data_IF_103408750632
#
_entry.id   IF_103408750632
#
_cell.length_a   1.000
_cell.length_b   1.000
_cell.length_c   1.000
_cell.angle_alpha   90.00
_cell.angle_beta   90.00
_cell.angle_gamma   90.00
#
_symmetry.space_group_name_H-M   'P 1'
#
loop_
_entity.id
_entity.type
_entity.pdbx_description
1 polymer ?
#
# COMPACT_ATOMS: atom_id res chain seq x y z
N UNK A 1 27.40 -7.26 12.12
CA UNK A 1 27.66 -6.74 11.25
C UNK A 1 27.11 -7.35 9.82
N UNK A 2 27.78 -8.24 9.88
CA UNK A 2 27.78 -9.67 8.51
C UNK A 2 26.13 -10.07 8.07
N UNK A 3 25.46 -10.66 9.78
CA UNK A 3 24.05 -10.94 9.66
C UNK A 3 23.57 -10.14 8.99
N UNK A 4 23.32 -8.47 9.36
CA UNK A 4 22.49 -7.40 8.75
C UNK A 4 22.76 -7.22 7.26
N UNK A 5 24.01 -7.36 7.08
CA UNK A 5 24.74 -7.58 5.36
C UNK A 5 24.13 -8.25 4.19
N UNK A 6 24.19 -10.09 5.46
CA UNK A 6 23.37 -10.52 4.33
C UNK A 6 21.39 -10.47 4.48
N UNK A 7 21.06 -10.09 5.17
CA UNK A 7 19.70 -9.83 5.21
C UNK A 7 19.41 -8.85 4.37
N UNK A 8 19.81 -7.61 4.54
CA UNK A 8 19.65 -6.76 3.28
C UNK A 8 19.90 -7.22 1.69
N UNK A 9 21.25 -7.91 1.77
CA UNK A 9 21.49 -8.58 0.40
C UNK A 9 20.01 -9.79 0.18
N UNK A 10 19.75 -10.38 0.87
CA UNK A 10 18.47 -11.12 0.85
C UNK A 10 17.16 -10.86 0.36
N UNK A 11 16.81 -9.47 1.08
CA UNK A 11 15.87 -8.19 0.96
C UNK A 11 16.23 -8.17 -0.55
N UNK A 12 17.44 -7.17 -1.20
CA UNK A 12 17.19 -6.77 -2.11
C UNK A 12 16.86 -7.70 -3.03
N UNK A 13 17.38 -8.87 -3.14
CA UNK A 13 17.28 -9.90 -3.80
C UNK A 13 16.18 -10.35 -4.25
N UNK A 14 15.15 -10.56 -3.35
CA UNK A 14 13.84 -11.34 -2.62
C UNK A 14 12.48 -10.10 -3.58
N UNK A 15 13.38 -8.84 -3.05
CA UNK A 15 12.42 -7.45 -3.25
C UNK A 15 12.34 -7.59 -5.16
N UNK A 16 13.41 -7.70 -5.69
CA UNK A 16 13.37 -7.23 -7.04
C UNK A 16 13.68 -8.28 -8.18
N UNK A 17 13.35 -9.76 -7.47
CA UNK A 17 12.74 -10.74 -8.51
C UNK A 17 12.09 -10.08 -9.56
N UNK A 18 12.09 -10.64 -10.82
CA UNK A 18 10.79 -10.45 -11.53
C UNK A 18 9.97 -9.18 -11.94
N UNK A 19 10.60 -8.65 -11.89
CA UNK A 19 9.83 -6.68 -11.58
C UNK A 19 10.89 -6.39 -12.86
N UNK A 20 10.42 -6.11 -13.95
CA UNK A 20 9.95 -5.50 -14.94
C UNK A 20 10.84 -4.03 -14.98
N UNK A 21 12.11 -3.21 -15.19
CA UNK A 21 12.42 -1.83 -14.74
C UNK A 21 11.64 -1.28 -15.69
N UNK A 22 11.07 -1.55 -16.76
CA UNK A 22 10.43 -0.44 -17.61
C UNK A 22 8.70 0.15 -17.12
N UNK A 23 8.57 -0.78 -16.08
CA UNK A 23 7.26 -0.20 -15.06
C UNK A 23 7.61 0.73 -14.36
N UNK A 24 6.22 2.05 -14.40
CA UNK A 24 7.05 2.64 -13.31
C UNK A 24 6.93 2.67 -11.69
N UNK A 25 7.60 3.85 -11.61
CA UNK A 25 7.59 3.54 -9.94
C UNK A 25 6.73 2.99 -9.23
N UNK A 26 5.82 3.53 -9.32
CA UNK A 26 4.55 3.08 -8.43
C UNK A 26 4.56 1.29 -8.39
N UNK A 27 4.09 0.91 -9.65
CA UNK A 27 3.92 -0.25 -10.16
C UNK A 27 4.81 -1.28 -10.05
N UNK A 28 6.22 -0.44 -9.95
CA UNK A 28 7.41 -1.09 -9.09
C UNK A 28 7.03 -1.66 -7.63
N UNK A 29 7.35 0.08 -7.13
CA UNK A 29 6.81 -0.53 -5.79
C UNK A 29 5.25 -1.55 -5.46
N UNK A 30 4.70 -1.22 -5.74
CA UNK A 30 3.77 -2.13 -5.17
C UNK A 30 4.12 -3.95 -5.91
N UNK A 31 4.77 -3.82 -6.78
CA UNK A 31 4.92 -5.91 -7.53
C UNK A 31 5.97 -5.90 -6.40
N UNK A 32 7.39 -4.92 -5.76
CA UNK A 32 8.28 -5.15 -4.61
C UNK A 32 7.17 -5.97 -3.30
N UNK A 33 6.14 -5.02 -3.12
CA UNK A 33 5.46 -5.23 -1.78
C UNK A 33 4.65 -6.75 -2.02
N UNK A 34 4.02 -7.47 -3.38
CA UNK A 34 3.53 -8.15 -3.85
C UNK A 34 4.62 -9.63 -3.33
N UNK A 35 5.98 -9.34 -3.97
CA UNK A 35 6.93 -10.61 -3.80
C UNK A 35 6.91 -10.22 -1.98
N UNK A 36 7.31 -9.44 -1.36
CA UNK A 36 7.74 -9.65 -0.15
C UNK A 36 6.18 -10.60 0.54
N UNK A 37 4.92 -10.16 0.16
CA UNK A 37 3.62 -10.89 0.77
C UNK A 37 3.45 -12.28 0.71
N UNK A 38 3.91 -12.82 -0.69
CA UNK A 38 3.35 -14.03 -1.32
C UNK A 38 4.73 -14.56 -0.86
N UNK A 39 6.21 -13.88 -0.74
CA UNK A 39 6.90 -15.05 0.23
C UNK A 39 6.43 -14.84 2.01
N UNK A 40 5.96 -14.39 2.88
CA UNK A 40 5.43 -14.69 3.52
C UNK A 40 4.42 -15.22 3.73
N UNK A 41 3.27 -15.31 2.96
CA UNK A 41 2.18 -16.62 2.82
C UNK A 41 2.86 -18.01 2.72
N UNK A 42 3.92 -17.39 1.73
CA UNK A 42 4.54 -19.14 1.58
C UNK A 42 5.48 -19.46 2.45
N UNK A 43 5.94 -18.98 3.34
CA UNK A 43 6.52 -19.35 4.82
C UNK A 43 5.40 -19.57 5.76
N UNK A 44 4.21 -19.41 5.74
CA UNK A 44 3.66 -19.12 6.84
C UNK A 44 2.91 -20.77 7.14
N UNK A 45 2.63 -21.45 5.60
CA UNK A 45 1.97 -22.78 5.42
C UNK A 45 2.98 -23.93 6.20
N UNK A 46 4.21 -23.85 5.56
CA UNK A 46 5.60 -24.63 6.04
C UNK A 46 5.73 -24.99 7.36
N UNK A 47 5.91 -23.72 8.53
CA UNK A 47 6.35 -23.22 9.38
C UNK A 47 4.92 -24.22 10.16
N UNK A 48 3.64 -23.84 9.73
CA UNK A 48 2.23 -24.77 10.59
C UNK A 48 2.36 -26.13 10.39
N UNK A 49 2.80 -26.56 9.22
CA UNK A 49 2.91 -28.03 9.02
C UNK A 49 4.39 -28.59 9.35
N UNK A 50 5.64 -28.12 9.11
CA UNK A 50 6.52 -28.39 10.10
C UNK A 50 6.81 -28.06 11.72
N UNK A 51 5.76 -27.84 12.27
CA UNK A 51 5.17 -27.50 13.67
C UNK A 51 4.39 -29.30 13.60
N UNK A 52 3.19 -29.67 12.56
CA UNK A 52 3.02 -30.54 12.75
C UNK A 52 3.68 -32.03 12.34
N UNK A 53 4.71 -31.92 11.77
CA UNK A 53 5.35 -33.26 11.35
C UNK A 53 6.71 -33.66 12.67
N UNK A 54 7.22 -32.63 13.63
CA UNK A 54 6.69 -32.80 14.56
C UNK A 54 6.15 -33.82 15.80
N UNK A 55 4.78 -33.77 15.33
CA UNK A 55 3.91 -34.40 16.16
C UNK A 55 2.98 -35.67 15.82
N UNK A 56 3.54 -35.73 13.62
CA UNK A 56 2.15 -36.76 13.34
C UNK A 56 3.10 -37.28 12.28
N UNK A 57 4.25 -38.13 12.71
CA UNK A 57 5.01 -38.42 11.47
C UNK A 57 4.50 -40.03 10.72
N UNK A 58 4.18 -39.93 9.36
CA UNK A 58 3.57 -40.38 8.64
C UNK A 58 3.70 -40.51 7.26
N UNK A 59 3.25 -41.01 6.17
CA UNK A 59 2.89 -41.00 4.94
C UNK A 59 2.88 -39.71 4.44
N UNK A 60 1.77 -39.63 5.02
CA UNK A 60 1.18 -37.41 4.81
C UNK A 60 2.53 -36.44 5.10
N UNK A 61 3.81 -36.94 5.90
CA UNK A 61 4.84 -36.04 5.78
C UNK A 61 5.33 -36.01 4.60
N UNK A 62 5.39 -37.14 3.42
CA UNK A 62 5.65 -36.72 2.28
C UNK A 62 4.93 -35.65 1.05
N UNK A 63 3.59 -36.40 1.28
CA UNK A 63 2.33 -35.69 1.09
C UNK A 63 2.93 -33.83 0.87
N UNK A 64 2.56 -33.54 2.27
CA UNK A 64 2.59 -32.36 2.69
C UNK A 64 4.16 -31.53 2.12
N UNK A 65 5.17 -32.77 2.28
CA UNK A 65 5.85 -31.92 1.92
C UNK A 65 6.66 -31.22 0.56
N UNK A 66 6.05 -32.45 -0.49
CA UNK A 66 5.39 -32.09 -1.80
C UNK A 66 4.65 -31.03 -1.99
N UNK A 67 3.94 -31.02 -1.50
CA UNK A 67 3.02 -29.64 -1.29
C UNK A 67 3.77 -28.10 -1.49
N UNK A 68 3.96 -28.38 -0.54
CA UNK A 68 5.19 -27.48 0.13
C UNK A 68 6.31 -27.18 -0.90
N UNK A 69 6.79 -28.12 -2.13
CA UNK A 69 8.37 -27.76 -2.20
C UNK A 69 7.18 -27.32 -3.69
N UNK A 70 6.22 -27.92 -3.84
CA UNK A 70 5.59 -27.32 -5.15
C UNK A 70 5.39 -26.15 -5.28
N UNK A 71 4.50 -25.35 -4.13
CA UNK A 71 3.95 -23.94 -3.83
C UNK A 71 5.56 -23.28 -3.77
N UNK A 72 6.34 -23.62 -2.96
CA UNK A 72 7.71 -22.25 -3.07
C UNK A 72 8.17 -22.85 -3.80
N UNK A 73 8.46 -23.79 -4.90
CA UNK A 73 9.27 -24.27 -5.65
C UNK A 73 8.30 -23.23 -7.18
N UNK A 74 6.73 -23.51 -7.07
CA UNK A 74 6.25 -22.55 -8.05
C UNK A 74 6.74 -21.55 -7.96
N UNK A 75 7.16 -20.46 -6.56
CA UNK A 75 7.27 -19.01 -6.44
C UNK A 75 8.21 -19.02 -7.13
N UNK A 76 9.63 -19.54 -6.64
CA UNK A 76 10.91 -19.09 -7.14
C UNK A 76 11.25 -19.47 -8.24
N UNK A 77 10.77 -20.44 -9.11
CA UNK A 77 10.73 -20.82 -10.56
C UNK A 77 10.48 -20.06 -11.56
N UNK A 78 8.91 -19.71 -11.34
CA UNK A 78 8.09 -19.13 -12.06
C UNK A 78 8.14 -17.29 -11.77
N UNK A 79 9.45 -16.73 -12.02
CA UNK A 79 9.21 -15.28 -11.24
C UNK A 79 8.65 -14.53 -12.31
N UNK A 80 8.47 -14.66 -13.37
CA UNK A 80 7.58 -13.60 -14.39
C UNK A 80 6.28 -13.84 -14.17
N UNK A 81 5.78 -15.37 -14.12
CA UNK A 81 4.47 -15.29 -13.91
C UNK A 81 3.73 -15.06 -12.89
N UNK A 82 4.28 -14.81 -11.71
CA UNK A 82 3.74 -14.52 -10.31
C UNK A 82 2.50 -13.53 -10.51
N UNK A 83 2.82 -12.35 -11.12
CA UNK A 83 2.06 -11.26 -11.28
C UNK A 83 0.86 -11.74 -12.04
N UNK A 84 0.79 -12.58 -12.74
CA UNK A 84 -0.50 -12.87 -13.29
C UNK A 84 -1.76 -13.10 -12.32
N UNK A 85 -2.76 -13.14 -12.70
CA UNK A 85 -3.63 -12.82 -12.10
C UNK A 85 -4.09 -14.27 -11.44
N UNK A 86 -4.22 -15.21 -12.62
CA UNK A 86 -4.75 -16.73 -12.73
C UNK A 86 -3.64 -17.55 -12.30
N UNK A 87 -2.40 -17.25 -12.00
CA UNK A 87 -1.32 -18.14 -11.31
C UNK A 87 -1.42 -17.94 -9.15
N UNK A 88 -1.85 -16.51 -9.23
CA UNK A 88 -2.05 -15.91 -7.88
C UNK A 88 -3.49 -16.91 -7.43
N UNK A 89 -4.66 -17.23 -8.19
CA UNK A 89 -5.36 -17.78 -8.18
C UNK A 89 -5.30 -19.23 -7.92
N UNK A 90 -4.57 -19.69 -8.57
CA UNK A 90 -4.18 -21.03 -8.82
C UNK A 90 -3.03 -21.56 -6.87
N UNK A 91 -2.50 -20.65 -7.12
CA UNK A 91 -1.45 -20.41 -5.56
C UNK A 91 -2.69 -20.39 -4.53
N UNK A 92 -3.76 -19.51 -4.53
CA UNK A 92 -4.35 -19.09 -3.36
C UNK A 92 -5.42 -20.63 -3.20
N UNK A 93 -5.81 -21.15 -4.08
CA UNK A 93 -6.84 -22.04 -4.13
C UNK A 93 -6.29 -23.71 -3.54
N UNK A 94 -4.59 -23.61 -4.47
CA UNK A 94 -3.93 -24.96 -3.87
C UNK A 94 -3.31 -24.84 -2.19
N UNK A 95 -3.05 -23.66 -1.49
CA UNK A 95 -3.45 -23.87 -0.14
C UNK A 95 -4.55 -23.75 0.72
N UNK A 96 -6.12 -23.53 0.13
CA UNK A 96 -7.22 -23.20 0.72
C UNK A 96 -7.66 -25.44 0.46
N UNK A 97 -6.80 -25.57 -0.43
CA UNK A 97 -7.23 -27.33 -0.77
C UNK A 97 -6.21 -27.98 0.68
N UNK A 98 -4.62 -27.62 0.58
CA UNK A 98 -4.29 -27.86 1.43
C UNK A 98 -4.67 -28.07 3.21
N UNK A 99 -5.44 -26.60 3.94
CA UNK A 99 -6.21 -26.36 4.78
C UNK A 99 -7.05 -27.69 4.77
N UNK A 100 -8.10 -27.44 3.78
CA UNK A 100 -9.12 -28.21 3.78
C UNK A 100 -8.70 -30.14 3.93
N UNK A 101 -7.45 -30.37 3.51
CA UNK A 101 -7.17 -31.62 3.54
C UNK A 101 -6.73 -31.98 4.20
N UNK A 102 -6.07 -31.04 5.50
CA UNK A 102 -5.70 -31.23 6.91
C UNK A 102 -6.61 -31.11 7.63
N UNK A 103 -7.00 -30.29 7.58
CA UNK A 103 -8.51 -30.07 8.44
C UNK A 103 -9.60 -31.48 8.83
N UNK A 104 -9.56 -32.05 7.44
CA UNK A 104 -10.33 -33.63 7.39
C UNK A 104 -9.22 -34.38 7.92
N UNK A 105 -8.23 -34.20 7.64
CA UNK A 105 -7.28 -35.49 8.13
C UNK A 105 -6.75 -35.47 9.13
N UNK A 106 -6.55 -34.24 10.02
CA UNK A 106 -6.35 -34.15 11.94
C UNK A 106 -7.50 -34.29 12.50
N UNK A 107 -8.61 -33.35 11.68
CA UNK A 107 -10.04 -33.52 12.48
C UNK A 107 -10.36 -31.93 13.10
N UNK A 108 -11.40 -31.54 14.16
CA UNK A 108 -11.33 -30.58 14.69
C UNK A 108 -10.46 -30.20 15.33
N UNK A 109 -9.84 -30.95 16.19
CA UNK A 109 -8.64 -30.95 17.59
C UNK A 109 -8.02 -29.39 17.13
N UNK A 110 -7.44 -29.68 16.30
CA UNK A 110 -6.33 -28.51 15.52
C UNK A 110 -7.30 -27.04 14.84
N UNK A 111 -8.39 -27.22 14.47
CA UNK A 111 -9.28 -25.60 14.54
C UNK A 111 -8.52 -25.04 13.14
N UNK A 112 -7.95 -25.74 12.41
CA UNK A 112 -7.05 -25.80 10.92
C UNK A 112 -8.24 -24.83 9.78
N UNK A 113 -9.21 -24.97 10.41
CA UNK A 113 -10.12 -24.20 9.62
C UNK A 113 -10.31 -22.92 9.60
N UNK A 114 -10.39 -22.24 10.67
CA UNK A 114 -9.41 -20.51 11.00
C UNK A 114 -8.60 -19.97 9.94
N UNK A 115 -7.62 -21.01 9.12
CA UNK A 115 -7.14 -20.46 8.23
C UNK A 115 -7.82 -20.03 6.68
N UNK A 116 -8.70 -20.13 6.86
CA UNK A 116 -9.84 -19.95 5.05
C UNK A 116 -10.03 -18.16 5.69
N UNK A 117 -9.91 -17.74 6.65
CA UNK A 117 -10.03 -16.51 7.14
C UNK A 117 -8.55 -15.67 6.41
N UNK A 118 -7.47 -15.90 6.66
CA UNK A 118 -6.00 -14.89 6.35
C UNK A 118 -6.08 -15.29 5.10
N UNK A 119 -6.54 -16.31 4.79
CA UNK A 119 -6.61 -16.74 3.05
C UNK A 119 -7.37 -15.84 2.15
N UNK A 120 -8.50 -15.75 2.21
CA UNK A 120 -10.12 -14.88 1.90
C UNK A 120 -8.96 -13.44 2.32
N UNK A 121 -8.91 -13.20 3.18
CA UNK A 121 -8.10 -11.26 3.27
C UNK A 121 -7.19 -11.42 2.64
N UNK A 122 -6.32 -12.38 2.14
CA UNK A 122 -5.53 -12.50 1.34
C UNK A 122 -5.63 -11.53 -0.13
N UNK A 123 -6.78 -12.17 -0.11
CA UNK A 123 -7.76 -11.85 -1.74
C UNK A 123 -7.35 -10.38 -1.93
N UNK A 124 -7.92 -9.85 -0.83
CA UNK A 124 -8.22 -7.90 -1.14
C UNK A 124 -6.84 -7.42 -1.32
N UNK A 125 -5.22 -8.27 -0.79
CA UNK A 125 -4.59 -8.00 -0.93
C UNK A 125 -3.80 -8.43 -2.26
N UNK A 126 -3.75 -9.56 -3.06
CA UNK A 126 -3.29 -9.63 -4.49
C UNK A 126 -4.05 -9.73 -5.75
N UNK A 127 -5.58 -9.07 -5.10
CA UNK A 127 -6.23 -9.53 -6.46
C UNK A 127 -6.81 -7.86 -6.57
N UNK A 128 -7.12 -7.13 -7.95
CA UNK A 128 -7.46 -6.58 -7.88
C UNK A 128 -9.27 -6.23 -8.39
N UNK A 129 -10.28 -6.18 -7.05
CA UNK A 129 -11.52 -6.26 -6.96
C UNK A 129 -12.21 -5.54 -8.42
N UNK A 130 -11.43 -4.66 -9.11
CA UNK A 130 -12.41 -4.35 -10.28
C UNK A 130 -12.13 -4.78 -11.51
N UNK A 131 -11.10 -5.76 -11.57
CA UNK A 131 -10.68 -6.69 -12.75
C UNK A 131 -10.79 -8.06 -12.52
N UNK A 132 -10.54 -8.29 -11.24
CA UNK A 132 -10.26 -9.88 -10.70
C UNK A 132 -11.35 -10.35 -10.13
N UNK A 133 -12.54 -9.90 -10.18
CA UNK A 133 -14.09 -9.83 -8.95
C UNK A 133 -14.05 -11.98 -9.16
N UNK A 134 -14.29 -12.32 -10.56
CA UNK A 134 -14.62 -13.62 -10.67
C UNK A 134 -13.57 -14.36 -10.03
N UNK A 135 -12.66 -14.33 -9.96
CA UNK A 135 -11.85 -15.31 -9.03
C UNK A 135 -11.65 -14.98 -7.56
N UNK A 136 -12.03 -13.78 -7.17
CA UNK A 136 -12.25 -13.47 -5.53
C UNK A 136 -13.60 -14.17 -5.31
N UNK A 137 -14.40 -14.35 -6.23
CA UNK A 137 -16.15 -14.68 -5.77
C UNK A 137 -15.85 -16.35 -5.95
N UNK A 138 -15.46 -16.66 -6.73
CA UNK A 138 -15.22 -18.28 -6.76
C UNK A 138 -14.42 -18.80 -5.54
N UNK A 139 -12.81 -17.72 -5.32
CA UNK A 139 -12.61 -18.44 -3.98
C UNK A 139 -13.63 -18.18 -3.00
N UNK A 140 -13.84 -17.21 -2.66
CA UNK A 140 -15.28 -17.23 -1.39
C UNK A 140 -16.14 -18.49 -1.55
N UNK A 141 -16.74 -18.49 -2.38
CA UNK A 141 -17.63 -19.91 -2.96
C UNK A 141 -17.43 -21.40 -2.50
N UNK A 142 -15.93 -21.35 -3.27
CA UNK A 142 -15.33 -22.70 -3.14
C UNK A 142 -14.97 -23.32 -1.54
N UNK A 143 -14.42 -21.93 -0.54
CA UNK A 143 -14.18 -21.67 0.90
C UNK A 143 -15.27 -22.42 1.77
N UNK A 144 -16.75 -21.91 0.90
CA UNK A 144 -17.75 -21.77 1.98
C UNK A 144 -18.54 -22.99 1.70
N UNK A 145 -17.93 -23.66 0.35
CA UNK A 145 -18.29 -24.93 0.10
C UNK A 145 -17.46 -26.07 0.61
N UNK A 146 -16.40 -25.96 0.64
CA UNK A 146 -15.49 -26.78 1.62
C UNK A 146 -15.51 -26.84 2.89
N UNK A 147 -15.90 -25.94 3.78
CA UNK A 147 -16.17 -25.82 5.03
C UNK A 147 -17.78 -26.47 4.93
N UNK A 148 -18.96 -26.60 4.48
CA UNK A 148 -20.04 -27.24 4.16
C UNK A 148 -20.00 -28.99 4.24
N UNK A 149 -18.69 -29.20 3.50
CA UNK A 149 -18.16 -30.58 3.44
C UNK A 149 -17.76 -31.25 4.22
N UNK A 150 -16.84 -30.34 5.12
CA UNK A 150 -16.10 -30.65 6.41
C UNK A 150 -17.22 -31.06 7.66
N UNK A 151 -18.25 -30.05 7.54
CA UNK A 151 -19.37 -29.92 8.33
C UNK A 151 -19.79 -31.15 8.20
N UNK A 152 -20.28 -31.77 7.17
CA UNK A 152 -21.56 -32.64 6.64
C UNK A 152 -20.50 -33.74 6.87
N UNK A 153 -19.59 -34.18 6.79
CA UNK A 153 -18.53 -35.11 6.90
C UNK A 153 -17.97 -35.50 8.27
N UNK A 154 -18.47 -34.01 9.50
CA UNK A 154 -17.62 -34.17 11.15
C UNK A 154 -16.21 -34.44 10.72
N UNK A 155 -15.72 -33.57 9.44
CA UNK A 155 -14.19 -33.73 9.85
C UNK A 155 -13.81 -35.14 9.21
N UNK A 156 -14.45 -36.00 8.74
CA UNK A 156 -13.84 -37.59 8.67
C UNK A 156 -13.33 -37.87 6.87
N UNK A 157 -13.68 -36.91 6.61
CA UNK A 157 -13.68 -37.30 4.91
C UNK A 157 -12.25 -37.99 4.50
N UNK A 158 -11.05 -37.80 5.38
CA UNK A 158 -9.41 -38.52 5.14
C UNK A 158 -9.16 -38.63 6.62
N UNK A 159 -10.08 -38.88 7.39
CA UNK A 159 -9.93 -38.96 9.10
C UNK A 159 -8.70 -40.23 8.62
N UNK A 160 -7.70 -40.24 10.09
CA UNK A 160 -7.00 -41.37 10.29
C UNK A 160 -6.85 -41.37 11.47
N UNK A 161 -7.37 -42.72 12.57
CA UNK A 161 -7.67 -42.77 13.77
C UNK A 161 -6.58 -42.65 14.70
N UNK A 162 -4.97 -42.83 13.62
CA UNK A 162 -4.00 -43.26 14.62
C UNK A 162 -3.15 -41.43 15.25
N UNK A 163 -4.31 -40.53 14.77
CA UNK A 163 -3.64 -38.73 15.44
C UNK A 163 -4.55 -38.13 15.89
N UNK A 164 -5.68 -39.17 16.53
CA UNK A 164 -6.96 -38.43 17.12
C UNK A 164 -7.01 -37.65 18.59
N UNK A 165 -7.47 -36.01 18.66
CA UNK A 165 -7.64 -35.65 19.83
C UNK A 165 -7.49 -35.56 21.27
N UNK A 166 -6.87 -37.04 21.64
CA UNK A 166 -6.52 -37.16 22.84
C UNK A 166 -5.16 -36.80 23.48
N UNK A 167 -4.60 -36.33 22.69
CA UNK A 167 -3.48 -35.94 22.21
C UNK A 167 -2.79 -34.82 22.67
N UNK A 168 -3.18 -33.72 22.09
CA UNK A 168 -3.21 -32.17 22.10
C UNK A 168 -4.03 -30.56 22.20
N UNK A 169 -4.69 -30.66 23.21
CA UNK A 169 -6.05 -29.57 23.86
C UNK A 169 -4.67 -28.53 23.21
N UNK A 170 -3.72 -28.43 23.78
CA UNK A 170 -3.30 -27.59 23.53
C UNK A 170 -2.69 -26.79 21.73
N UNK A 171 -2.47 -27.38 20.56
CA UNK A 171 -2.07 -27.19 19.63
C UNK A 171 -3.12 -26.75 18.95
N UNK A 172 -4.72 -26.95 18.87
CA UNK A 172 -5.91 -25.91 18.48
C UNK A 172 -5.46 -24.37 19.37
N UNK A 173 -5.43 -24.37 20.55
CA UNK A 173 -4.87 -22.90 20.63
C UNK A 173 -3.64 -22.39 20.09
N UNK A 174 -2.06 -23.18 19.68
CA UNK A 174 -1.22 -22.59 18.93
C UNK A 174 -1.81 -22.21 17.35
N UNK A 175 -2.68 -23.06 16.95
CA UNK A 175 -3.04 -23.17 15.74
C UNK A 175 -4.11 -21.97 15.47
N UNK A 176 -4.83 -21.40 16.59
CA UNK A 176 -5.58 -20.46 16.68
C UNK A 176 -4.83 -19.24 16.55
N UNK A 177 -3.41 -18.77 17.36
CA UNK A 177 -3.06 -17.80 17.67
C UNK A 177 -2.14 -17.70 16.82
N UNK A 178 -1.67 -18.37 15.99
CA UNK A 178 -0.91 -18.43 14.47
C UNK A 178 -1.45 -17.58 13.50
N UNK A 179 -3.13 -18.18 13.61
CA UNK A 179 -3.98 -17.88 12.53
C UNK A 179 -4.35 -16.16 12.64
N UNK A 180 -4.33 -15.28 14.20
CA UNK A 180 -4.71 -14.51 14.25
C UNK A 180 -3.42 -13.53 13.89
N UNK A 181 -2.04 -13.78 14.35
CA UNK A 181 -1.07 -13.38 13.76
C UNK A 181 -0.87 -13.12 12.16
N UNK A 182 -0.97 -14.45 11.91
CA UNK A 182 -1.50 -14.47 10.02
C UNK A 182 -2.25 -12.98 9.76
N UNK A 183 -3.59 -13.25 10.32
CA UNK A 183 -4.52 -12.13 10.15
C UNK A 183 -3.78 -10.61 9.86
N UNK A 184 -3.72 -10.16 11.32
CA UNK A 184 -2.51 -9.03 11.45
C UNK A 184 -1.59 -9.01 10.52
N UNK A 185 -1.04 -10.00 10.00
CA UNK A 185 0.10 -9.82 9.05
C UNK A 185 -0.54 -9.27 7.67
N UNK A 186 -1.96 -9.60 7.52
CA UNK A 186 -2.58 -9.40 6.22
C UNK A 186 -3.09 -8.03 6.61
N UNK A 187 -3.68 -7.59 7.73
CA UNK A 187 -3.83 -6.02 7.57
C UNK A 187 -2.74 -5.69 7.70
N UNK A 188 -1.39 -5.33 8.04
CA UNK A 188 -0.16 -4.81 8.39
C UNK A 188 0.19 -4.62 6.37
N UNK A 189 -0.11 -5.86 5.91
CA UNK A 189 0.51 -5.96 4.03
C UNK A 189 -0.90 -4.59 3.32
N UNK A 190 -1.90 -4.94 3.69
CA UNK A 190 -3.12 -4.18 2.53
C UNK A 190 -3.17 -3.04 3.46
N UNK A 191 -2.92 -2.65 4.70
CA UNK A 191 -2.77 -1.09 4.62
C UNK A 191 -1.42 -0.17 4.18
N UNK A 192 -0.30 -1.10 4.10
CA UNK A 192 0.75 -0.97 3.76
C UNK A 192 0.60 -0.52 2.00
N UNK A 193 -0.36 -1.47 1.14
CA UNK A 193 -0.71 -1.73 -0.06
C UNK A 193 -1.71 0.13 -0.40
N UNK A 194 -2.70 -0.35 0.16
CA UNK A 194 -3.25 1.30 0.24
C UNK A 194 -2.28 2.45 0.72
N UNK A 195 -1.83 2.75 1.54
CA UNK A 195 -1.12 3.89 1.48
C UNK A 195 0.07 3.82 -0.01
N UNK A 196 0.67 3.10 -0.25
CA UNK A 196 1.31 3.38 -1.64
C UNK A 196 0.13 4.20 -2.23
N UNK A 197 -1.02 3.32 -2.70
CA UNK A 197 -1.97 3.73 -3.95
C UNK A 197 -2.43 5.06 -3.57
N UNK A 198 -1.93 5.37 -1.97
CA UNK A 198 -3.44 7.43 -1.45
C UNK A 198 -1.81 8.09 -1.68
N UNK A 199 -0.68 7.84 -1.31
CA UNK A 199 0.27 8.52 -1.83
C UNK A 199 0.47 9.38 -3.48
N UNK A 200 0.20 7.95 -4.06
CA UNK A 200 0.02 8.29 -5.51
C UNK A 200 -0.93 9.24 -6.15
N UNK A 201 -2.17 8.80 -5.18
CA UNK A 201 -3.59 9.40 -5.70
C UNK A 201 -3.39 11.54 -5.42
N UNK A 202 -2.68 11.32 -3.52
CA UNK A 202 -2.14 12.38 -3.66
C UNK A 202 -1.57 12.91 -4.26
N UNK A 203 -0.02 12.45 -4.81
CA UNK A 203 0.93 13.34 -5.56
C UNK A 203 0.22 13.50 -6.94
N UNK A 204 -0.74 12.67 -7.50
CA UNK A 204 -1.08 13.35 -8.60
C UNK A 204 -2.48 13.98 -8.95
N UNK A 205 -3.21 14.71 -7.61
CA UNK A 205 -4.13 15.25 -7.05
C UNK A 205 -3.15 17.08 -6.99
N UNK A 206 -3.14 17.44 -7.92
CA UNK A 206 -3.11 19.02 -7.75
C UNK A 206 -3.00 20.08 -6.52
N UNK A 207 -4.20 19.24 -5.98
CA UNK A 207 -5.07 19.97 -5.01
C UNK A 207 -4.35 19.87 -3.58
N UNK A 208 -3.62 18.64 -3.20
CA UNK A 208 -3.18 18.00 -2.12
C UNK A 208 -1.48 18.69 -1.92
N UNK A 209 -0.97 18.79 -2.80
CA UNK A 209 0.51 19.34 -2.50
C UNK A 209 0.54 20.42 -1.27
N UNK A 210 -1.18 21.03 -1.10
CA UNK A 210 -1.31 21.75 0.00
C UNK A 210 -1.95 21.48 1.29
N UNK A 211 -1.68 20.11 1.21
CA UNK A 211 -2.57 19.93 2.64
C UNK A 211 -1.08 18.86 3.25
N UNK A 212 0.33 19.32 3.87
CA UNK A 212 1.06 19.00 4.91
C UNK A 212 0.96 19.96 6.03
N UNK A 213 0.12 19.63 6.98
CA UNK A 213 -0.20 20.10 8.36
C UNK A 213 -0.74 21.57 8.48
N UNK A 214 -2.07 21.85 8.26
CA UNK A 214 -3.37 22.32 8.16
C UNK A 214 -2.58 23.53 9.15
N UNK A 215 -1.78 22.91 10.48
CA UNK A 215 -1.37 24.19 11.71
C UNK A 215 -0.61 24.66 11.88
N UNK A 216 0.47 24.07 10.55
CA UNK A 216 2.03 24.63 10.38
C UNK A 216 1.66 25.85 9.45
N UNK A 217 0.69 25.21 8.50
CA UNK A 217 0.90 26.41 7.50
C UNK A 217 -0.56 27.44 7.29
N UNK A 218 -1.13 27.41 8.97
CA UNK A 218 -2.37 28.40 9.64
C UNK A 218 -0.99 28.90 10.50
N UNK A 219 -0.45 28.58 11.06
CA UNK A 219 0.99 29.18 11.36
C UNK A 219 1.79 30.07 10.94
N UNK A 220 2.24 29.41 9.68
CA UNK A 220 2.74 30.24 9.01
C UNK A 220 2.02 31.41 8.03
N UNK A 221 0.70 31.48 7.60
CA UNK A 221 0.26 32.50 7.43
C UNK A 221 -0.35 33.18 8.28
N UNK A 222 -0.44 32.77 9.46
CA UNK A 222 -0.20 33.55 10.84
C UNK A 222 0.38 34.82 10.83
N UNK A 223 2.11 34.27 11.08
CA UNK A 223 3.02 35.02 10.89
C UNK A 223 3.30 35.74 9.83
N UNK A 224 3.53 35.22 8.44
CA UNK A 224 3.49 36.51 7.31
C UNK A 224 2.56 37.43 7.18
N UNK A 225 1.48 37.05 8.03
CA UNK A 225 0.58 38.73 7.80
C UNK A 225 1.43 39.75 8.55
N UNK A 226 2.54 39.24 9.41
CA UNK A 226 2.83 40.20 10.52
C UNK A 226 4.29 40.44 9.76
N UNK A 227 5.23 39.58 9.56
CA UNK A 227 6.63 39.95 9.11
C UNK A 227 7.06 38.81 7.75
N UNK A 228 8.06 39.61 7.08
CA UNK A 228 8.39 38.59 5.98
C UNK A 228 9.36 38.15 6.02
N UNK A 229 10.24 38.07 7.38
CA UNK A 229 11.59 37.15 7.02
C UNK A 229 11.37 35.75 6.73
N UNK A 230 12.15 35.50 6.08
CA UNK A 230 12.16 34.34 5.56
C UNK A 230 10.95 33.65 4.93
N UNK A 231 10.04 34.34 4.57
CA UNK A 231 8.71 33.98 3.59
C UNK A 231 9.16 33.09 2.42
N UNK A 232 9.34 33.55 1.70
CA UNK A 232 9.97 33.03 0.36
C UNK A 232 10.33 31.85 0.42
N UNK A 233 11.32 31.69 1.77
CA UNK A 233 11.66 30.07 1.81
C UNK A 233 10.88 29.29 2.13
N UNK A 234 9.82 29.70 3.92
CA UNK A 234 8.59 28.90 4.15
C UNK A 234 7.54 28.50 3.22
N UNK A 235 7.54 29.42 2.16
CA UNK A 235 6.94 29.42 1.06
C UNK A 235 6.73 28.29 0.14
N UNK A 236 8.07 28.77 -0.29
CA UNK A 236 8.44 27.31 -1.22
C UNK A 236 9.20 26.20 -0.68
N UNK A 237 8.82 26.31 0.26
CA UNK A 237 8.86 24.80 1.54
C UNK A 237 7.52 24.10 1.23
N UNK A 238 6.32 25.41 1.66
CA UNK A 238 4.95 24.68 1.54
C UNK A 238 4.16 24.87 -0.01
N UNK A 239 4.56 25.14 -1.54
CA UNK A 239 4.62 25.83 -2.11
C UNK A 239 5.08 25.27 -3.57
N UNK A 240 6.07 24.81 -3.88
CA UNK A 240 7.56 24.36 -4.20
C UNK A 240 7.02 24.62 -5.59
N UNK A 241 5.66 23.91 -6.35
CA UNK A 241 5.64 23.61 -7.44
C UNK A 241 4.94 25.13 -8.42
N UNK A 242 4.63 25.61 -6.80
CA UNK A 242 3.59 27.21 -7.59
C UNK A 242 4.34 27.97 -8.40
N UNK A 243 5.91 28.25 -7.77
CA UNK A 243 6.72 28.86 -8.04
C UNK A 243 7.31 28.54 -9.39
N UNK A 244 7.65 26.67 -9.55
CA UNK A 244 7.82 26.11 -10.74
C UNK A 244 6.95 26.47 -12.33
N UNK A 245 5.43 26.60 -11.59
CA UNK A 245 4.41 26.73 -12.71
C UNK A 245 4.63 28.39 -13.24
N UNK A 246 4.60 29.06 -12.39
CA UNK A 246 4.80 30.76 -12.83
C UNK A 246 5.71 30.68 -13.52
N UNK A 247 6.84 29.90 -13.41
CA UNK A 247 8.41 30.52 -14.06
C UNK A 247 8.10 29.41 -15.78
N UNK A 248 7.65 28.51 -15.69
CA UNK A 248 7.06 28.10 -16.48
C UNK A 248 6.19 28.82 -17.86
N UNK A 249 5.40 29.72 -17.63
CA UNK A 249 4.13 30.73 -18.33
C UNK A 249 5.24 31.87 -18.62
N UNK A 250 6.08 32.21 -17.63
CA UNK A 250 6.90 33.88 -17.84
C UNK A 250 8.34 33.45 -17.21
N UNK A 251 9.27 33.14 -17.88
CA UNK A 251 10.52 33.11 -16.88
C UNK A 251 11.03 33.78 -16.36
N UNK A 252 10.97 35.27 -17.31
CA UNK A 252 11.55 36.58 -16.54
C UNK A 252 10.87 37.35 -15.68
N UNK A 253 10.00 36.63 -14.70
CA UNK A 253 9.20 37.31 -13.19
C UNK A 253 10.70 37.25 -12.54
N UNK A 254 10.39 38.39 -11.85
CA UNK A 254 11.36 38.88 -10.94
C UNK A 254 10.98 38.50 -9.64
N UNK A 255 11.93 38.04 -8.39
CA UNK A 255 12.13 37.95 -7.25
C UNK A 255 11.09 38.98 -6.15
N UNK A 256 10.86 40.15 -6.36
CA UNK A 256 9.58 41.00 -6.03
C UNK A 256 8.41 40.74 -6.51
N UNK A 257 8.25 40.09 -7.82
CA UNK A 257 7.01 39.78 -8.15
C UNK A 257 6.48 38.61 -8.12
N UNK A 258 7.46 37.62 -8.35
CA UNK A 258 6.97 36.24 -7.24
C UNK A 258 6.64 36.21 -5.89
N UNK A 259 7.37 36.91 -5.17
CA UNK A 259 6.82 37.37 -3.74
C UNK A 259 5.33 38.09 -3.55
N UNK A 260 5.12 38.48 -4.27
CA UNK A 260 3.23 39.32 -4.77
C UNK A 260 2.57 38.07 -5.38
N UNK A 261 2.99 37.23 -6.04
CA UNK A 261 2.11 36.08 -6.37
C UNK A 261 1.96 35.00 -5.47
N UNK A 262 3.03 34.93 -4.84
CA UNK A 262 3.07 33.85 -3.41
C UNK A 262 2.23 34.48 -2.18
N UNK A 263 2.24 35.65 -1.72
CA UNK A 263 1.15 36.49 -0.89
C UNK A 263 -0.22 36.41 -1.42
N UNK A 264 -0.56 36.40 -2.92
CA UNK A 264 -1.83 36.26 -3.57
C UNK A 264 -2.31 35.07 -3.38
N UNK A 265 -1.68 34.04 -3.44
CA UNK A 265 -1.91 32.58 -3.60
C UNK A 265 -2.15 32.05 -2.15
N UNK A 266 -1.57 32.79 -1.35
CA UNK A 266 -2.25 32.61 0.25
C UNK A 266 -3.32 33.43 0.53
N UNK A 267 -3.70 34.46 -0.73
CA UNK A 267 -5.19 35.08 -0.26
C UNK A 267 -5.08 36.32 0.35
N UNK A 268 -3.58 36.60 0.54
CA UNK A 268 -3.69 38.20 1.28
C UNK A 268 -4.20 39.42 0.14
N UNK A 269 -4.79 40.28 0.61
CA UNK A 269 -5.53 41.42 0.25
C UNK A 269 -4.45 42.25 0.03
N UNK A 270 -4.75 43.30 -1.04
CA UNK A 270 -3.81 44.72 -1.37
C UNK A 270 -3.19 45.88 -0.63
N UNK A 271 -3.86 45.63 0.49
CA UNK A 271 -3.43 46.01 1.86
C UNK A 271 -2.51 45.71 2.69
N UNK A 272 -2.76 43.89 3.13
CA UNK A 272 -2.16 43.07 4.04
C UNK A 272 -0.60 42.78 3.02
N UNK A 273 -0.79 43.11 2.07
CA UNK A 273 0.48 43.02 0.85
C UNK A 273 1.75 43.84 1.33
N UNK A 274 0.71 45.30 0.90
CA UNK A 274 1.56 46.73 1.02
C UNK A 274 2.45 46.69 2.37
N UNK A 275 1.04 46.00 3.75
CA UNK A 275 2.19 46.33 4.77
C UNK A 275 3.14 45.08 4.93
N UNK A 276 3.02 44.05 4.53
CA UNK A 276 4.11 43.21 4.51
C UNK A 276 5.37 43.56 3.87
N UNK A 277 5.17 44.33 2.61
CA UNK A 277 6.29 44.58 1.96
C UNK A 277 6.76 45.85 2.12
N UNK A 278 6.51 46.19 2.92
CA UNK A 278 6.36 47.58 3.25
C UNK A 278 6.31 48.86 2.10
N UNK A 279 5.66 48.72 1.09
CA UNK A 279 4.48 49.39 -0.14
C UNK A 279 3.87 50.34 0.01
N UNK A 280 3.41 51.09 -0.91
CA UNK A 280 1.55 51.60 -0.67
C UNK A 280 1.43 51.04 -1.78
N UNK A 281 -0.56 51.01 -1.09
CA UNK A 281 -1.24 50.31 -2.27
C UNK A 281 -1.49 50.50 -3.29
N UNK A 282 -0.51 51.87 -3.80
CA UNK A 282 -0.88 52.29 -5.45
C UNK A 282 -0.10 51.34 -5.99
N UNK A 283 1.13 50.91 -5.42
CA UNK A 283 2.66 50.44 -5.97
C UNK A 283 1.91 49.23 -6.14
N UNK A 284 1.55 48.51 -5.29
CA UNK A 284 1.30 46.78 -5.33
C UNK A 284 -0.58 46.71 -6.54
N UNK A 285 -0.84 47.90 -6.82
CA UNK A 285 -2.18 47.42 -7.23
C UNK A 285 -0.97 47.66 -9.40
N UNK A 286 -0.15 48.70 -9.20
CA UNK A 286 0.67 48.62 -10.78
C UNK A 286 1.41 47.33 -10.66
N UNK A 287 1.79 46.81 -9.81
CA UNK A 287 2.54 45.71 -9.75
C UNK A 287 1.61 44.53 -9.96
N UNK A 288 0.10 44.64 -9.32
CA UNK A 288 -0.69 43.76 -10.41
C UNK A 288 -1.12 43.75 -11.61
N UNK A 289 -0.92 45.21 -12.21
CA UNK A 289 -1.49 45.33 -13.44
C UNK A 289 -0.35 44.94 -14.37
N UNK A 290 1.37 45.27 -13.95
CA UNK A 290 2.39 44.25 -14.89
C UNK A 290 2.26 42.76 -15.06
N UNK A 291 1.94 42.23 -13.51
CA UNK A 291 1.95 40.69 -13.25
C UNK A 291 0.90 40.25 -14.20
N UNK A 292 -0.50 40.87 -14.60
CA UNK A 292 -1.51 40.61 -15.60
C UNK A 292 -0.86 40.42 -16.98
N UNK A 293 -0.42 41.39 -17.61
CA UNK A 293 0.22 41.54 -18.81
C UNK A 293 1.36 40.53 -19.00
N UNK A 294 2.52 40.46 -17.97
CA UNK A 294 3.10 39.15 -17.91
C UNK A 294 2.99 37.66 -18.02
N UNK A 295 1.53 37.97 -17.27
CA UNK A 295 1.07 36.44 -17.42
C UNK A 295 0.30 36.42 -18.41
N UNK A 296 0.00 36.72 -18.94
CA UNK A 296 -1.18 37.40 -20.21
C UNK A 296 -2.80 36.83 -19.90
N UNK A 297 -3.04 37.27 -19.09
CA UNK A 297 -4.37 36.89 -17.84
C UNK A 297 -5.36 38.39 -18.63
N UNK A 298 -6.63 37.69 -18.87
CA UNK A 298 -7.67 38.73 -19.48
C UNK A 298 -8.04 39.48 -18.98
N UNK A 299 -8.55 41.15 -19.75
CA UNK A 299 -8.93 41.83 -18.37
C UNK A 299 -10.61 41.14 -18.04
N UNK A 300 -10.90 40.55 -18.12
CA UNK A 300 -12.36 39.52 -17.85
C UNK A 300 -12.16 38.71 -16.23
N UNK A 301 -10.62 38.04 -16.36
CA UNK A 301 -10.54 37.49 -15.43
C UNK A 301 -10.15 38.06 -13.99
N UNK A 302 -10.30 37.51 -12.72
CA UNK A 302 -9.95 37.88 -11.41
C UNK A 302 -8.18 37.39 -11.53
N UNK A 303 -7.16 38.58 -11.10
CA UNK A 303 -6.25 37.94 -11.17
C UNK A 303 -5.86 37.13 -9.75
N UNK A 304 -6.34 37.22 -8.86
CA UNK A 304 -6.35 37.01 -7.49
C UNK A 304 -6.65 35.35 -7.50
N UNK A 305 -7.99 35.37 -8.12
CA UNK A 305 -8.94 34.24 -8.56
C UNK A 305 -7.84 33.34 -9.40
N UNK A 306 -7.50 33.65 -9.99
CA UNK A 306 -6.37 33.01 -11.32
C UNK A 306 -5.47 32.47 -10.60
N UNK A 307 -4.77 33.66 -10.25
CA UNK A 307 -3.40 33.06 -8.85
C UNK A 307 -4.02 31.84 -8.25
N UNK A 308 -5.28 31.87 -6.95
CA UNK A 308 -5.21 31.09 -6.29
C UNK A 308 -5.94 29.33 -7.09
N UNK A 309 -5.86 29.51 -8.52
CA UNK A 309 -6.44 27.99 -9.20
C UNK A 309 -4.78 27.75 -9.71
N UNK A 310 -4.18 28.43 -10.35
CA UNK A 310 -2.24 28.04 -10.31
C UNK A 310 -2.00 26.85 -9.68
#
# INVERSE_FOLDING_TARGET
MKGIEIINKLEDKIFNIGIDETQGIIEKEKNKLINIYIFFITITIPLLILAFLIWTPGYNFFFNVIGFMILFGSYFVFTNLRFNTFVKFLYILANIFEIFFNSSFYGTGFILELYFIPYLLATSFLFDFKKDIYYVTLIFSLVFFLIIVNHITDFRLFYNKRYTADFHENLGDITSIYSLLFIILNIYFINRKDNIIKTNIDANNPLQKESMNVDQLQDFISKSKKSNDGFMTEFNYFFSDFIKKLLAINPKLIASELEVCAMLKLNFSTKEIAVSTNSTIAAINRKKNRLRKKLNISSTEDLNIWIIKL
#
